data_IF_712771829060
#
_entry.id   IF_712771829060
#
_cell.length_a   1.000
_cell.length_b   1.000
_cell.length_c   1.000
_cell.angle_alpha   90.00
_cell.angle_beta   90.00
_cell.angle_gamma   90.00
#
_symmetry.space_group_name_H-M   'P 1'
#
loop_
_entity.id
_entity.type
_entity.pdbx_description
1 polymer ?
#
# COMPACT_ATOMS: atom_id res chain seq x y z
N UNK A 1 2.34 -3.26 -8.81
CA UNK A 1 2.97 -2.04 -8.47
C UNK A 1 3.73 -2.60 -7.04
N UNK A 2 4.33 -2.06 -6.50
CA UNK A 2 4.55 -2.43 -5.10
C UNK A 2 5.70 -1.02 -4.55
N UNK A 3 4.82 -0.27 -3.88
CA UNK A 3 5.05 1.18 -3.29
C UNK A 3 4.95 1.32 -1.61
N UNK A 4 6.13 2.27 -1.58
CA UNK A 4 6.81 2.28 -0.04
C UNK A 4 6.61 3.33 0.55
N UNK A 5 5.62 3.82 1.82
CA UNK A 5 5.57 5.10 2.38
C UNK A 5 4.92 6.67 1.38
N UNK A 6 5.26 7.15 0.76
CA UNK A 6 4.87 8.71 0.12
C UNK A 6 4.72 7.59 -1.30
N UNK A 7 5.35 6.60 -1.51
CA UNK A 7 5.42 6.23 -2.55
C UNK A 7 3.71 5.57 -2.84
N UNK A 8 3.21 5.30 -2.06
CA UNK A 8 1.68 4.85 -1.51
C UNK A 8 1.03 5.87 -2.28
N UNK A 9 1.13 7.60 -1.83
CA UNK A 9 0.32 8.51 -2.44
C UNK A 9 0.64 8.56 -3.83
N UNK A 10 2.23 9.01 -4.16
CA UNK A 10 2.06 8.79 -5.62
C UNK A 10 1.86 8.02 -6.54
N UNK A 11 2.06 6.53 -6.18
CA UNK A 11 1.23 5.82 -6.90
C UNK A 11 -0.35 5.90 -7.13
N UNK A 12 -1.09 6.30 -6.35
CA UNK A 12 -2.33 6.14 -6.38
C UNK A 12 -2.69 7.30 -6.87
N UNK A 13 -2.00 8.68 -6.92
CA UNK A 13 -1.81 9.85 -7.81
C UNK A 13 -2.06 9.61 -9.38
N UNK A 14 -0.70 9.13 -9.74
CA UNK A 14 -0.56 8.25 -10.91
C UNK A 14 -1.66 7.52 -11.30
N UNK A 15 -2.23 6.72 -10.81
CA UNK A 15 -3.12 5.89 -11.21
C UNK A 15 -4.70 6.73 -11.47
N UNK A 16 -4.81 7.05 -10.70
CA UNK A 16 -6.02 8.37 -10.74
C UNK A 16 -6.00 9.52 -11.62
N UNK A 17 -5.01 10.33 -11.56
CA UNK A 17 -4.51 11.42 -12.25
C UNK A 17 -3.31 11.30 -13.58
N UNK A 18 -2.90 10.65 -13.84
CA UNK A 18 -1.95 10.60 -14.79
C UNK A 18 -2.11 9.20 -15.85
N UNK A 19 -3.18 8.48 -15.59
CA UNK A 19 -3.42 7.24 -16.82
C UNK A 19 -2.66 6.22 -16.50
N UNK A 20 -2.46 6.20 -15.24
CA UNK A 20 -2.08 4.73 -14.65
C UNK A 20 -3.14 3.80 -14.24
N UNK A 21 -4.60 4.29 -14.45
CA UNK A 21 -5.47 3.55 -14.51
C UNK A 21 -5.83 2.39 -15.88
N UNK A 22 -5.02 2.36 -16.83
CA UNK A 22 -4.72 1.34 -17.97
C UNK A 22 -3.70 0.35 -17.63
N UNK A 23 -2.76 0.50 -17.15
CA UNK A 23 -1.03 0.17 -16.70
C UNK A 23 -0.75 -0.42 -16.11
N UNK A 24 -1.71 -0.61 -14.67
CA UNK A 24 -1.40 -0.69 -13.58
C UNK A 24 -2.56 -1.87 -13.28
N UNK A 25 -2.30 -2.84 -12.84
CA UNK A 25 -3.45 -4.71 -12.62
C UNK A 25 -3.70 -4.48 -11.23
N UNK A 26 -2.18 -4.45 -10.50
CA UNK A 26 -2.57 -4.64 -8.87
C UNK A 26 -1.13 -3.42 -8.28
N UNK A 27 -1.95 -3.18 -6.76
CA UNK A 27 -1.05 -2.39 -6.22
C UNK A 27 -1.00 -2.73 -4.77
N UNK A 28 0.13 -3.21 -4.82
CA UNK A 28 0.64 -3.32 -2.95
C UNK A 28 1.49 -1.95 -2.12
N UNK A 29 0.99 -1.63 -1.39
CA UNK A 29 1.40 -0.58 -0.41
C UNK A 29 1.72 -0.84 0.84
N UNK A 30 3.25 -0.52 1.08
CA UNK A 30 3.60 -0.95 2.41
C UNK A 30 4.06 0.16 3.30
N UNK A 31 3.07 0.49 4.25
CA UNK A 31 3.19 1.68 5.38
C UNK A 31 2.85 3.05 4.67
N UNK A 32 1.90 3.03 3.17
CA UNK A 32 2.03 3.85 2.17
C UNK A 32 1.04 5.23 3.45
N UNK A 33 1.93 6.44 2.62
CA UNK A 33 0.70 7.60 2.73
C UNK A 33 -0.53 7.85 2.06
N UNK A 34 -1.48 6.76 2.32
CA UNK A 34 -2.26 6.71 0.90
C UNK A 34 -3.51 7.80 1.09
N UNK A 35 -4.10 7.72 1.90
CA UNK A 35 -4.87 8.89 2.53
C UNK A 35 -4.73 10.04 2.25
N UNK A 36 -3.69 10.40 2.00
CA UNK A 36 -2.91 11.77 1.35
C UNK A 36 -3.10 12.23 -0.38
N UNK A 37 -3.89 11.41 -1.00
CA UNK A 37 -4.11 11.24 -1.94
C UNK A 37 -5.58 10.55 -2.14
N UNK A 38 -5.86 9.84 -1.63
CA UNK A 38 -7.16 9.27 -1.53
C UNK A 38 -7.54 8.20 -0.19
N UNK A 39 -8.33 8.19 -0.02
CA UNK A 39 -9.28 6.86 0.68
C UNK A 39 -9.80 5.84 0.29
N UNK A 40 -9.53 5.67 -0.85
CA UNK A 40 -10.21 4.75 -1.67
C UNK A 40 -9.34 3.92 -2.49
N UNK A 41 -9.18 2.29 -2.95
CA UNK A 41 -9.05 1.52 -3.83
C UNK A 41 -9.22 2.12 -5.37
N UNK A 42 -7.79 2.35 -5.63
CA UNK A 42 -9.22 2.53 -7.41
C UNK A 42 -9.64 1.61 -8.08
N UNK A 43 -10.46 1.86 -8.89
CA UNK A 43 -11.58 0.94 -9.39
C UNK A 43 -10.44 0.03 -10.57
N UNK A 44 -11.33 -1.21 -10.23
CA UNK A 44 -10.47 -1.98 -11.43
C UNK A 44 -8.96 -2.54 -11.33
N UNK A 45 -8.60 -2.19 -10.02
CA UNK A 45 -7.05 -2.37 -9.70
C UNK A 45 -6.95 -3.28 -8.41
N UNK A 46 -6.40 -4.18 -8.18
CA UNK A 46 -6.55 -5.06 -7.51
C UNK A 46 -5.49 -4.61 -6.57
N UNK A 47 -5.89 -4.13 -5.05
CA UNK A 47 -5.09 -2.78 -4.39
C UNK A 47 -5.06 -3.85 -2.88
N UNK A 48 -4.11 -4.18 -2.34
CA UNK A 48 -3.21 -4.61 -1.05
C UNK A 48 -2.73 -3.62 -0.17
N UNK A 49 -3.04 -2.93 0.73
CA UNK A 49 -2.70 -2.12 1.77
C UNK A 49 -1.96 -2.73 2.94
N UNK A 50 -0.48 -3.24 3.42
CA UNK A 50 0.08 -3.78 4.11
C UNK A 50 0.46 -2.33 4.72
N UNK A 51 0.31 -2.44 6.24
CA UNK A 51 0.82 -1.55 7.14
C UNK A 51 1.07 -2.07 8.47
N UNK A 52 1.67 -1.88 9.33
CA UNK A 52 1.77 -1.80 11.21
C UNK A 52 1.47 -1.13 11.60
N UNK A 53 1.20 -1.77 12.82
CA UNK A 53 1.10 -0.90 14.43
C UNK A 53 2.10 -0.45 15.36
N UNK A 54 3.53 -0.78 14.95
CA UNK A 54 4.47 -0.32 15.34
C UNK A 54 5.51 0.43 14.07
N UNK A 55 4.59 0.73 12.80
CA UNK A 55 5.11 1.99 11.98
C UNK A 55 5.18 3.41 13.00
N UNK A 56 6.35 3.98 13.48
CA UNK A 56 6.73 5.06 13.87
C UNK A 56 6.80 6.03 12.62
N UNK A 57 6.28 6.29 11.95
CA UNK A 57 6.59 7.21 10.78
C UNK A 57 5.32 7.67 9.91
N UNK A 58 4.49 6.55 9.61
CA UNK A 58 3.17 6.68 8.73
C UNK A 58 1.94 5.97 9.66
N UNK A 59 1.32 6.54 10.18
CA UNK A 59 0.42 6.49 10.88
C UNK A 59 -1.10 5.74 10.32
N UNK A 60 -1.25 4.52 10.89
CA UNK A 60 -2.07 3.16 10.04
C UNK A 60 -3.72 3.92 8.89
N UNK A 61 -3.99 4.67 9.69
CA UNK A 61 -4.68 5.34 9.31
C UNK A 61 -4.98 6.29 7.84
N UNK A 62 -3.86 6.67 7.93
CA UNK A 62 -3.24 7.09 6.49
C UNK A 62 -3.06 5.56 5.38
N UNK A 63 -2.60 4.55 5.83
CA UNK A 63 -2.60 3.68 5.06
C UNK A 63 -3.74 2.83 4.24
N UNK A 64 -4.56 2.76 5.48
CA UNK A 64 -5.72 2.21 5.10
C UNK A 64 -6.47 2.98 3.90
N UNK A 65 -7.26 2.01 3.17
CA UNK A 65 -8.64 2.12 1.87
C UNK A 65 -9.28 1.26 2.02
N UNK A 66 -10.58 2.48 1.69
CA UNK A 66 -11.85 1.67 1.34
C UNK A 66 -11.98 0.40 0.00
N UNK A 67 -12.26 -0.50 0.00
CA UNK A 67 -12.23 -1.52 -1.16
C UNK A 67 -10.81 -2.27 -1.02
N UNK A 68 -9.80 -1.52 -0.34
CA UNK A 68 -8.40 -2.48 -0.58
C UNK A 68 -8.56 -3.98 0.13
N UNK A 69 -7.92 -4.73 0.19
CA UNK A 69 -7.20 -5.80 1.15
C UNK A 69 -6.58 -5.01 1.67
N UNK A 70 -7.19 -4.51 3.35
CA UNK A 70 -5.84 -4.30 4.36
C UNK A 70 -5.97 -5.07 5.37
N UNK A 71 -4.16 -5.34 5.64
CA UNK A 71 -3.56 -6.32 5.89
C UNK A 71 -2.82 -5.13 7.48
N UNK A 72 -3.24 -5.66 8.17
CA UNK A 72 -2.26 -4.86 9.53
C UNK A 72 -1.61 -5.97 10.28
N UNK A 73 -0.55 -5.16 10.39
CA UNK A 73 0.33 -6.66 10.75
C UNK A 73 1.23 -6.10 12.34
N UNK A 74 2.04 -6.60 12.85
CA UNK A 74 2.55 -6.03 14.11
C UNK A 74 4.12 -6.50 14.18
N UNK A 75 5.00 -5.38 15.40
CA UNK A 75 6.61 -6.02 15.45
C UNK A 75 7.34 -5.25 14.42
N UNK A 76 6.73 -5.00 13.23
CA UNK A 76 7.48 -4.35 11.88
C UNK A 76 7.65 -2.74 12.56
N UNK A 77 8.70 -2.37 12.15
CA UNK A 77 9.08 -0.75 12.00
C UNK A 77 8.76 -0.58 10.30
N UNK A 78 8.76 0.93 10.28
CA UNK A 78 8.71 1.41 8.94
C UNK A 78 9.87 1.02 7.41
N UNK A 79 10.90 0.91 7.99
CA UNK A 79 11.76 0.76 7.31
C UNK A 79 11.86 -0.99 7.17
N UNK A 80 11.83 -1.61 8.20
CA UNK A 80 11.78 -2.90 8.32
C UNK A 80 10.61 -3.49 7.13
N UNK A 81 9.55 -2.97 6.91
CA UNK A 81 8.69 -3.31 6.22
C UNK A 81 8.77 -3.69 4.77
N UNK A 82 10.25 -3.36 4.08
CA UNK A 82 10.74 -3.02 2.79
C UNK A 82 11.61 -5.08 3.10
N UNK A 83 12.38 -5.29 4.26
CA UNK A 83 12.90 -6.29 4.40
C UNK A 83 12.66 -7.50 5.18
N UNK A 84 11.31 -7.41 6.00
CA UNK A 84 10.55 -8.51 7.14
C UNK A 84 10.37 -9.68 5.80
N UNK A 85 10.53 -11.13 5.76
CA UNK A 85 10.19 -11.91 5.62
C UNK A 85 9.11 -11.73 5.16
N UNK A 86 7.95 -11.81 6.67
CA UNK A 86 6.54 -12.32 6.50
C UNK A 86 5.72 -11.17 5.67
N UNK A 87 6.46 -10.11 5.50
CA UNK A 87 6.14 -9.04 4.54
C UNK A 87 6.09 -9.35 3.10
N UNK A 88 6.91 -10.10 2.87
CA UNK A 88 8.31 -10.39 1.40
C UNK A 88 6.45 -11.85 1.05
N UNK A 89 6.46 -12.35 1.88
CA UNK A 89 5.26 -13.59 2.10
C UNK A 89 3.58 -12.59 1.46
N UNK A 90 3.27 -11.78 1.90
CA UNK A 90 2.27 -11.25 1.54
C UNK A 90 2.46 -10.24 0.36
N UNK A 91 3.65 -9.59 0.03
CA UNK A 91 3.72 -9.03 -0.94
C UNK A 91 3.42 -10.36 -2.34
N UNK A 92 4.43 -11.80 -2.09
CA UNK A 92 3.90 -12.95 -3.68
C UNK A 92 2.70 -12.88 -3.41
N UNK A 93 1.97 -12.83 -2.56
CA UNK A 93 0.24 -13.79 -2.46
C UNK A 93 -0.32 -12.45 -3.13
N UNK A 94 -0.06 -11.05 -2.83
CA UNK A 94 -1.12 -10.31 -3.63
C UNK A 94 -0.38 -9.67 -5.20
N UNK A 95 0.85 -10.58 -5.37
CA UNK A 95 1.09 -10.41 -6.87
C UNK A 95 0.95 -11.09 -7.91
N UNK A 96 0.91 -12.28 -7.00
CA UNK A 96 0.50 -13.82 -7.84
C UNK A 96 -1.53 -13.62 -7.72
#
# INVERSE_FOLDING_TARGET
MVAHSMGGANSLYYILYKGGNTKVSKLVTLGGANSVTTSYAPWGIATTSIYSANDGVVANNWSFLFGANNIKIYGVSHVELLTNTYVKSLIKSALN
#
